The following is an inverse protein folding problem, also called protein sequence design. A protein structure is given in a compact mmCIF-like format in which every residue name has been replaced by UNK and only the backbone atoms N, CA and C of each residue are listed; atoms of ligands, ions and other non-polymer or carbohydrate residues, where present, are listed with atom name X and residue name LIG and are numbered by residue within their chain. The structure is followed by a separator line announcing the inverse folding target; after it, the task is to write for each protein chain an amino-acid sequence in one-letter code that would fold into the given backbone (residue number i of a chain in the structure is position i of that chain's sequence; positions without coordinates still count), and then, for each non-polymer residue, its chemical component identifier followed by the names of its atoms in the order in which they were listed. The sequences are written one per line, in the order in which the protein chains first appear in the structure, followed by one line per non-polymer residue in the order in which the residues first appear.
data_IF_019469855154
#
_entry.id   IF_019469855154
#
_cell.length_a   1.000
_cell.length_b   1.000
_cell.length_c   1.000
_cell.angle_alpha   90.00
_cell.angle_beta   90.00
_cell.angle_gamma   90.00
#
_symmetry.space_group_name_H-M   'P 1'
#
loop_
_entity.id
_entity.type
_entity.pdbx_description
1 polymer ?
#
# COMPACT_ATOMS: atom_id res chain seq x y z
N UNK A 1 35.87 -46.54 11.06
CA UNK A 1 35.16 -45.57 9.83
C UNK A 1 34.08 -44.73 11.01
N UNK A 2 34.66 -43.24 10.94
CA UNK A 2 33.85 -42.19 11.47
C UNK A 2 32.72 -41.57 10.76
N UNK A 3 31.60 -41.73 11.47
CA UNK A 3 30.46 -40.84 10.39
C UNK A 3 30.76 -39.51 10.88
N UNK A 4 30.91 -38.54 10.00
CA UNK A 4 30.61 -37.33 10.65
C UNK A 4 29.22 -37.10 10.08
N UNK A 5 28.63 -36.75 11.95
CA UNK A 5 26.84 -35.84 11.66
C UNK A 5 27.47 -34.13 11.46
N UNK A 6 26.80 -33.89 10.25
CA UNK A 6 27.32 -32.48 10.20
C UNK A 6 26.03 -32.11 10.98
N UNK A 7 26.44 -31.12 11.99
CA UNK A 7 25.53 -29.92 12.86
C UNK A 7 25.32 -29.27 12.20
N UNK A 8 24.15 -28.84 11.05
CA UNK A 8 23.65 -27.87 10.79
C UNK A 8 22.92 -26.84 12.25
N UNK A 9 24.20 -25.52 12.44
CA UNK A 9 23.22 -24.90 13.37
C UNK A 9 22.52 -23.82 12.71
N UNK A 10 21.71 -23.82 13.44
CA UNK A 10 20.36 -22.81 12.81
C UNK A 10 20.96 -21.59 13.47
N UNK A 11 20.59 -20.40 11.77
CA UNK A 11 21.12 -18.67 12.07
C UNK A 11 19.98 -18.49 12.94
N UNK A 12 20.45 -18.60 14.59
CA UNK A 12 19.68 -17.50 15.34
C UNK A 12 20.00 -16.00 15.09
N UNK A 13 19.16 -15.40 14.69
CA UNK A 13 19.35 -13.96 14.82
C UNK A 13 18.83 -13.09 16.18
N UNK A 14 20.47 -13.16 16.98
CA UNK A 14 20.05 -12.68 18.33
C UNK A 14 19.91 -11.45 18.44
N UNK A 15 18.63 -11.10 19.12
CA UNK A 15 18.38 -9.75 19.47
C UNK A 15 19.20 -9.16 20.21
N UNK A 16 19.58 -8.25 19.85
CA UNK A 16 20.80 -7.54 20.92
C UNK A 16 19.75 -6.95 22.10
N UNK A 17 20.41 -7.46 23.29
CA UNK A 17 19.79 -7.00 24.60
C UNK A 17 19.66 -5.51 24.86
N UNK A 18 20.43 -4.56 24.32
CA UNK A 18 20.92 -3.19 24.19
C UNK A 18 19.72 -2.19 23.81
N UNK A 19 19.83 -0.39 24.29
CA UNK A 19 19.38 0.23 23.57
C UNK A 19 19.09 0.68 22.09
N UNK A 20 18.56 0.94 21.74
CA UNK A 20 18.67 1.47 20.51
C UNK A 20 19.10 2.42 19.79
N UNK A 21 19.41 2.98 20.68
CA UNK A 21 20.59 4.88 20.23
C UNK A 21 22.07 3.94 20.22
N UNK A 22 22.39 2.57 20.48
CA UNK A 22 24.01 2.16 20.31
C UNK A 22 23.99 1.67 19.26
N UNK A 23 23.19 0.86 17.91
CA UNK A 23 23.40 0.66 16.92
C UNK A 23 22.96 1.85 15.79
N UNK A 24 22.43 2.90 16.41
CA UNK A 24 22.00 4.20 15.73
C UNK A 24 22.96 4.99 15.77
N UNK A 25 23.86 4.77 16.96
CA UNK A 25 25.32 5.40 17.09
C UNK A 25 26.73 4.88 16.29
N UNK A 26 26.66 3.53 16.35
CA UNK A 26 27.44 2.89 15.45
C UNK A 26 27.40 3.30 13.59
N UNK A 27 25.51 3.18 13.28
CA UNK A 27 25.33 3.76 12.06
C UNK A 27 26.53 5.12 11.80
N UNK A 28 26.32 5.72 12.58
CA UNK A 28 26.22 7.46 12.57
C UNK A 28 27.79 7.63 12.46
N UNK A 29 28.43 6.71 13.10
CA UNK A 29 29.88 7.03 13.57
C UNK A 29 30.75 5.91 12.50
N UNK A 30 30.03 5.28 12.05
CA UNK A 30 30.77 3.87 11.35
C UNK A 30 31.76 4.04 10.45
N UNK A 31 33.10 3.79 10.74
CA UNK A 31 34.27 3.50 10.19
C UNK A 31 34.57 3.07 8.96
N UNK A 32 33.93 1.90 8.89
CA UNK A 32 33.81 1.28 7.92
C UNK A 32 32.46 0.72 7.13
N UNK A 33 32.58 0.21 6.23
CA UNK A 33 31.48 -0.33 5.13
C UNK A 33 30.54 -1.50 6.34
N UNK A 34 31.01 -2.45 6.36
CA UNK A 34 31.00 -3.21 7.38
C UNK A 34 29.66 -2.69 8.65
N UNK A 35 30.50 -2.16 9.49
CA UNK A 35 29.86 -1.88 11.08
C UNK A 35 28.87 -1.01 10.31
N UNK A 36 28.55 -0.17 9.60
CA UNK A 36 27.53 0.61 8.80
C UNK A 36 26.04 0.31 8.73
N UNK A 37 26.42 -0.84 7.61
CA UNK A 37 25.74 -1.91 7.20
C UNK A 37 25.00 -2.73 8.34
N UNK A 38 25.63 -3.32 9.13
CA UNK A 38 25.62 -4.54 10.32
C UNK A 38 24.28 -3.52 11.60
N UNK A 39 25.03 -2.15 11.45
CA UNK A 39 23.93 -1.01 12.61
C UNK A 39 22.61 -0.99 11.61
N UNK A 40 22.96 -0.84 10.56
CA UNK A 40 21.42 -0.80 9.71
C UNK A 40 20.67 -1.94 9.79
N UNK A 41 21.12 -3.04 9.43
CA UNK A 41 20.73 -4.14 9.71
C UNK A 41 19.82 -4.57 10.64
N UNK A 42 20.44 -3.72 12.08
CA UNK A 42 19.67 -4.14 13.27
C UNK A 42 18.49 -3.42 13.26
N UNK A 43 18.94 -1.96 13.22
CA UNK A 43 17.84 -0.99 12.97
C UNK A 43 16.34 -1.13 12.58
N UNK A 44 16.69 -1.63 11.23
CA UNK A 44 15.59 -2.36 10.14
C UNK A 44 14.82 -3.22 10.62
N UNK A 45 15.67 -4.32 11.37
CA UNK A 45 14.83 -5.62 12.26
C UNK A 45 13.99 -5.21 13.58
N UNK A 46 15.13 -4.60 14.10
CA UNK A 46 14.38 -3.77 15.82
C UNK A 46 13.11 -2.34 15.34
N UNK A 47 12.96 -1.83 14.31
CA UNK A 47 11.99 -1.27 14.29
C UNK A 47 10.64 -1.42 13.75
N UNK A 48 10.54 -2.92 13.78
CA UNK A 48 9.74 -3.91 14.05
C UNK A 48 8.29 -3.27 15.18
N UNK A 49 9.38 -3.51 16.43
CA UNK A 49 8.99 -3.01 17.73
C UNK A 49 8.60 -1.27 18.07
N UNK A 50 8.06 -1.40 18.85
CA UNK A 50 7.20 0.15 18.92
C UNK A 50 7.43 1.08 20.11
N UNK A 51 7.93 0.23 20.81
CA UNK A 51 9.63 1.16 22.08
C UNK A 51 10.61 1.49 21.12
N UNK A 52 11.05 0.23 20.55
CA UNK A 52 12.46 0.84 19.94
C UNK A 52 12.33 1.97 18.94
N UNK A 53 10.99 1.66 18.20
CA UNK A 53 10.20 3.22 17.20
C UNK A 53 10.44 4.71 17.81
N UNK A 54 10.39 4.38 19.50
CA UNK A 54 9.89 5.81 20.31
C UNK A 54 11.45 6.28 20.53
N UNK A 55 11.85 5.17 21.22
CA UNK A 55 13.47 5.60 21.26
C UNK A 55 14.53 6.50 20.45
N UNK A 56 14.41 5.29 19.02
CA UNK A 56 14.15 5.63 17.65
C UNK A 56 14.36 7.03 17.50
N UNK A 57 12.88 7.81 17.23
CA UNK A 57 12.96 8.60 17.53
C UNK A 57 12.85 10.02 17.83
N UNK A 58 13.20 9.92 19.40
CA UNK A 58 13.91 10.52 20.35
C UNK A 58 15.23 10.92 20.55
N UNK A 59 16.03 9.71 19.44
CA UNK A 59 17.61 9.79 19.48
C UNK A 59 17.73 10.38 18.28
N UNK A 60 17.33 11.27 17.21
CA UNK A 60 16.92 11.94 16.03
C UNK A 60 17.06 10.93 14.86
N UNK A 61 16.75 9.22 15.03
CA UNK A 61 16.94 8.06 14.03
C UNK A 61 16.49 8.78 13.00
N UNK A 62 15.42 9.30 12.75
CA UNK A 62 14.65 9.21 11.36
C UNK A 62 15.23 10.45 10.52
N UNK A 63 16.10 11.66 11.19
CA UNK A 63 16.65 12.35 10.44
C UNK A 63 18.07 11.44 9.77
N UNK A 64 18.76 10.72 10.67
CA UNK A 64 19.48 9.87 10.24
C UNK A 64 19.50 8.84 8.82
N UNK A 65 18.72 8.17 8.95
CA UNK A 65 17.90 6.99 8.16
C UNK A 65 17.25 7.82 6.48
N UNK A 66 16.72 8.83 6.51
CA UNK A 66 16.39 9.54 5.71
C UNK A 66 17.71 10.64 4.91
N UNK A 67 18.68 11.01 5.51
CA UNK A 67 19.76 11.56 4.95
C UNK A 67 20.64 10.44 4.17
N UNK A 68 20.75 9.39 4.91
CA UNK A 68 21.49 8.27 4.35
C UNK A 68 20.76 7.92 3.32
N UNK A 69 19.50 7.72 3.05
CA UNK A 69 18.84 7.44 2.06
C UNK A 69 19.17 8.82 0.65
N UNK A 70 18.82 9.92 1.01
CA UNK A 70 19.19 11.13 -0.02
C UNK A 70 20.43 10.91 -0.23
N UNK A 71 21.63 10.95 0.52
CA UNK A 71 23.06 11.11 0.18
C UNK A 71 23.21 10.12 -0.52
N UNK A 72 22.96 8.69 -0.45
CA UNK A 72 23.44 7.47 -1.35
C UNK A 72 22.64 7.88 -2.81
N UNK A 73 21.06 8.21 -2.62
CA UNK A 73 20.71 8.66 -4.24
C UNK A 73 21.46 9.92 -4.75
N UNK A 74 21.80 10.98 -3.97
CA UNK A 74 22.61 12.00 -4.62
C UNK A 74 23.73 11.44 -5.45
N UNK A 75 24.87 10.50 -4.72
CA UNK A 75 26.04 10.13 -4.86
C UNK A 75 25.29 9.18 -6.46
N UNK A 76 24.71 8.30 -5.89
CA UNK A 76 24.13 7.22 -7.21
C UNK A 76 23.62 8.19 -8.77
N UNK A 77 23.56 9.34 -8.25
CA UNK A 77 22.75 10.50 -9.47
C UNK A 77 24.08 10.79 -10.19
N UNK A 78 24.75 11.28 -9.23
CA UNK A 78 26.32 11.27 -10.46
C UNK A 78 26.75 9.88 -10.86
N UNK A 79 26.71 8.87 -10.38
CA UNK A 79 27.37 7.44 -11.10
C UNK A 79 25.95 6.93 -12.17
N UNK A 80 25.27 7.78 -12.71
CA UNK A 80 24.57 7.23 -13.21
C UNK A 80 23.38 6.05 -12.69
N UNK A 81 23.06 5.76 -11.59
CA UNK A 81 22.52 4.93 -11.53
C UNK A 81 23.38 3.00 -11.54
N UNK A 82 24.14 3.37 -11.08
CA UNK A 82 24.98 1.63 -11.80
C UNK A 82 24.90 0.92 -10.45
N UNK A 83 24.83 1.49 -9.66
CA UNK A 83 24.61 1.05 -7.61
C UNK A 83 25.78 -0.24 -7.60
N UNK A 84 26.79 0.00 -8.14
CA UNK A 84 27.93 -1.02 -8.35
C UNK A 84 29.09 -0.62 -7.47
N UNK A 85 28.67 0.96 -7.07
CA UNK A 85 29.89 1.08 -5.48
C UNK A 85 29.35 2.61 -5.12
N UNK A 86 29.80 2.73 -3.54
CA UNK A 86 29.69 4.13 -3.47
C UNK A 86 30.57 4.45 -2.64
N UNK A 87 31.45 5.94 -2.16
CA UNK A 87 31.98 6.64 -1.24
C UNK A 87 31.42 7.60 -0.65
N UNK A 88 29.97 7.92 -0.82
CA UNK A 88 29.69 8.98 0.30
C UNK A 88 29.83 8.80 1.55
N UNK A 89 30.04 7.90 2.25
CA UNK A 89 30.33 7.84 3.55
C UNK A 89 31.64 7.50 4.25
N UNK A 90 32.47 7.97 2.84
CA UNK A 90 34.18 8.28 3.44
C UNK A 90 34.78 6.86 3.52
N UNK A 91 34.22 5.49 3.25
CA UNK A 91 34.34 4.30 2.60
C UNK A 91 34.33 3.95 1.48
N UNK A 92 34.80 3.35 0.51
CA UNK A 92 34.59 2.80 -1.08
C UNK A 92 33.78 1.51 -0.21
N UNK A 93 32.10 1.16 -1.09
CA UNK A 93 31.30 0.48 -0.84
C UNK A 93 31.62 -0.56 -2.36
N UNK A 94 31.48 -2.07 -2.01
CA UNK A 94 31.52 -2.28 -3.86
C UNK A 94 29.79 -3.21 -3.06
N UNK A 95 29.22 -3.34 -4.67
CA UNK A 95 27.93 -3.47 -5.17
C UNK A 95 27.22 -4.07 -4.20
N UNK A 96 27.83 -5.41 -3.23
CA UNK A 96 26.50 -5.82 -2.62
C UNK A 96 26.53 -5.10 -1.50
N UNK A 97 27.24 -4.32 -0.73
CA UNK A 97 27.62 -3.55 0.41
C UNK A 97 26.63 -2.27 0.25
N UNK A 98 26.49 -1.71 -1.18
CA UNK A 98 25.49 -0.80 -0.96
C UNK A 98 24.24 -1.42 -1.23
N UNK A 99 23.99 -2.39 -2.23
CA UNK A 99 22.45 -3.07 -2.42
C UNK A 99 22.08 -3.35 -0.95
N UNK A 100 22.90 -3.96 -0.05
CA UNK A 100 22.57 -4.48 1.16
C UNK A 100 22.38 -2.72 1.96
N UNK A 101 22.81 -1.57 2.05
CA UNK A 101 22.62 -0.71 2.62
C UNK A 101 21.34 -0.03 1.87
N UNK A 102 20.94 0.22 0.30
CA UNK A 102 19.45 0.42 0.39
C UNK A 102 18.33 -0.30 1.03
N UNK A 103 19.22 -1.65 0.81
CA UNK A 103 17.51 -2.35 1.06
C UNK A 103 17.56 -2.30 2.94
N UNK A 104 18.58 -2.13 3.93
CA UNK A 104 17.92 -1.73 5.06
C UNK A 104 17.50 -0.61 5.28
N UNK A 105 18.09 0.33 5.05
CA UNK A 105 17.52 1.39 4.78
C UNK A 105 16.29 1.78 4.54
N UNK A 106 15.83 1.31 3.06
CA UNK A 106 13.96 1.17 2.84
C UNK A 106 13.28 0.52 4.40
N UNK A 107 13.86 -0.64 4.46
CA UNK A 107 12.93 -1.41 5.44
C UNK A 107 12.88 -0.82 6.91
N UNK A 108 13.93 -0.14 7.07
CA UNK A 108 13.99 0.63 8.13
C UNK A 108 12.91 1.79 8.37
N UNK A 109 12.63 2.41 7.06
CA UNK A 109 11.68 3.40 7.15
C UNK A 109 10.64 2.61 6.48
N UNK A 110 9.98 1.53 6.35
CA UNK A 110 8.79 1.19 6.13
C UNK A 110 8.50 0.78 7.71
N UNK A 111 9.20 0.17 8.52
CA UNK A 111 9.03 -0.23 9.97
C UNK A 111 8.79 0.83 10.73
N UNK A 112 9.68 2.23 10.17
CA UNK A 112 9.61 3.30 11.11
C UNK A 112 8.27 4.26 10.67
N UNK A 113 8.10 4.05 9.31
CA UNK A 113 6.39 4.86 8.97
C UNK A 113 5.34 4.29 9.07
N UNK A 114 5.06 3.27 9.97
CA UNK A 114 3.61 2.80 11.04
C UNK A 114 3.87 3.56 12.08
N UNK A 115 4.53 4.21 13.04
CA UNK A 115 4.50 5.20 13.55
C UNK A 115 3.92 6.57 13.24
N UNK A 116 2.95 7.47 13.39
CA UNK A 116 2.15 8.71 13.16
C UNK A 116 3.38 9.34 13.60
N UNK A 117 3.89 9.33 14.54
CA UNK A 117 5.11 10.34 15.24
C UNK A 117 6.06 10.05 13.91
N UNK A 118 6.78 9.16 13.59
CA UNK A 118 8.24 9.34 12.75
C UNK A 118 7.43 9.37 11.65
N UNK A 119 6.57 9.23 11.01
CA UNK A 119 5.47 9.36 9.61
C UNK A 119 5.76 10.91 9.50
N UNK A 120 5.09 11.81 10.73
CA UNK A 120 5.13 13.13 10.54
C UNK A 120 6.59 13.66 10.20
N UNK A 121 7.70 13.21 11.11
CA UNK A 121 9.07 13.83 10.61
C UNK A 121 9.37 13.19 9.17
N UNK A 122 8.72 12.06 8.51
CA UNK A 122 9.34 11.79 7.50
C UNK A 122 9.18 12.63 6.24
N UNK A 123 7.65 12.91 6.65
CA UNK A 123 7.20 14.25 6.06
C UNK A 123 7.48 15.04 5.62
N UNK A 124 8.01 15.97 7.14
CA UNK A 124 8.31 17.12 7.44
C UNK A 124 10.30 17.12 6.18
N UNK A 125 11.09 15.85 6.79
CA UNK A 125 12.22 15.29 5.81
C UNK A 125 12.01 15.37 3.82
N UNK A 126 10.74 15.46 3.84
CA UNK A 126 10.16 14.80 2.72
C UNK A 126 10.98 13.75 1.69
N UNK A 127 10.70 12.77 2.50
CA UNK A 127 10.73 11.36 2.05
C UNK A 127 10.11 10.68 1.25
N UNK A 128 8.62 10.83 1.19
CA UNK A 128 7.68 11.02 0.43
C UNK A 128 8.17 11.25 -1.31
N UNK A 129 8.60 12.29 -1.81
CA UNK A 129 9.78 12.73 -2.78
C UNK A 129 10.90 12.04 -2.85
N UNK A 130 11.91 11.81 -1.96
CA UNK A 130 12.43 10.55 -1.81
C UNK A 130 12.62 9.51 -2.37
N UNK A 131 11.85 8.57 -2.03
CA UNK A 131 11.04 7.84 -2.08
C UNK A 131 10.62 7.18 -3.44
N UNK A 132 10.00 8.10 -3.94
CA UNK A 132 9.77 8.14 -5.35
C UNK A 132 10.77 8.50 -6.27
N UNK A 133 11.70 9.11 -5.93
CA UNK A 133 12.49 9.50 -6.48
C UNK A 133 13.48 8.32 -6.98
N UNK A 134 13.37 6.82 -5.73
CA UNK A 134 14.26 5.91 -5.32
C UNK A 134 13.25 5.21 -6.21
N UNK A 135 11.89 5.26 -6.34
CA UNK A 135 11.60 4.21 -7.53
C UNK A 135 11.50 4.38 -8.91
N UNK A 136 12.25 5.64 -9.38
CA UNK A 136 11.79 5.95 -10.36
C UNK A 136 13.41 5.97 -10.99
N UNK A 137 14.27 5.87 -10.36
CA UNK A 137 15.82 5.34 -10.97
C UNK A 137 16.44 4.06 -10.14
N UNK A 138 15.70 3.38 -9.71
CA UNK A 138 16.09 2.26 -9.82
C UNK A 138 16.35 1.30 -11.11
N UNK A 139 17.59 0.36 -10.53
CA UNK A 139 17.47 -0.18 -12.07
C UNK A 139 17.10 -1.62 -12.17
N UNK A 140 16.87 -2.03 -12.88
CA UNK A 140 15.74 -3.38 -13.02
C UNK A 140 16.66 -4.77 -11.98
N UNK A 141 17.32 -4.77 -12.15
CA UNK A 141 18.48 -5.82 -11.37
C UNK A 141 18.15 -5.43 -9.77
N UNK A 142 17.84 -4.25 -9.46
CA UNK A 142 17.42 -4.15 -7.76
C UNK A 142 16.00 -3.99 -7.30
N UNK A 143 15.16 -4.58 -8.82
CA UNK A 143 13.49 -4.88 -8.56
C UNK A 143 12.91 -5.52 -7.11
N UNK A 144 13.81 -6.32 -6.64
CA UNK A 144 13.47 -6.61 -5.69
C UNK A 144 13.32 -5.66 -4.08
N UNK A 145 13.93 -4.56 -4.48
CA UNK A 145 13.32 -3.52 -3.16
C UNK A 145 12.79 -2.75 -3.85
N UNK A 146 11.94 -2.75 -4.63
CA UNK A 146 10.21 -1.97 -5.13
C UNK A 146 9.34 -2.14 -4.29
N UNK A 147 9.11 -3.42 -3.36
CA UNK A 147 8.12 -3.52 -2.26
C UNK A 147 8.53 -2.28 -1.37
N UNK A 148 9.56 -2.40 -0.62
CA UNK A 148 9.79 -1.52 0.36
C UNK A 148 9.44 -0.30 -0.12
N UNK A 149 10.52 0.12 -1.49
CA UNK A 149 9.61 1.50 -1.31
C UNK A 149 8.53 1.91 -1.28
N UNK A 150 7.68 0.79 -2.02
CA UNK A 150 5.83 1.13 -2.45
C UNK A 150 5.38 1.04 -0.92
N UNK A 151 5.77 -0.09 -0.09
CA UNK A 151 5.25 0.01 1.06
C UNK A 151 5.82 1.25 2.09
N UNK A 152 6.91 1.83 1.73
CA UNK A 152 6.87 3.22 2.96
C UNK A 152 5.73 4.24 2.01
N UNK A 153 6.14 4.11 1.11
CA UNK A 153 4.94 5.19 0.25
C UNK A 153 3.67 4.81 0.87
N UNK A 154 3.30 3.73 0.99
CA UNK A 154 1.57 3.26 1.25
C UNK A 154 1.63 3.96 2.83
N UNK A 155 2.33 3.63 3.57
CA UNK A 155 2.12 4.28 5.04
C UNK A 155 2.33 5.44 5.18
N UNK A 156 3.38 6.51 4.25
CA UNK A 156 2.77 7.96 4.36
C UNK A 156 2.25 8.55 3.34
N UNK A 157 1.18 8.01 2.70
CA UNK A 157 0.07 7.96 2.22
C UNK A 157 -1.29 8.16 2.96
N UNK A 158 -0.90 6.89 3.40
CA UNK A 158 -2.25 6.96 4.68
C UNK A 158 -2.10 7.32 5.82
N UNK A 159 -0.49 8.10 6.07
CA UNK A 159 -0.53 9.07 7.54
C UNK A 159 -1.88 10.10 7.21
N UNK A 160 -1.72 10.31 8.77
CA UNK A 160 -3.20 11.58 8.78
C UNK A 160 -1.95 12.90 8.34
N UNK A 161 -0.74 12.93 8.56
CA UNK A 161 -0.03 13.57 8.55
C UNK A 161 -0.37 15.03 6.68
N UNK A 162 -1.47 14.39 5.71
CA UNK A 162 -1.49 15.43 5.02
C UNK A 162 -0.71 15.78 4.30
N UNK A 163 -0.04 14.92 3.23
CA UNK A 163 0.91 15.69 1.87
C UNK A 163 0.27 16.27 1.12
N UNK A 164 0.95 17.50 1.19
CA UNK A 164 0.04 19.03 0.35
C UNK A 164 0.74 18.77 -0.77
N UNK A 165 1.72 18.30 -1.34
CA UNK A 165 1.68 18.10 -2.70
C UNK A 165 2.58 16.72 -3.28
N UNK A 166 2.06 16.13 -4.41
CA UNK A 166 2.74 14.44 -4.71
C UNK A 166 3.63 15.27 -5.85
N UNK A 167 4.68 14.44 -5.80
CA UNK A 167 6.03 14.69 -6.99
C UNK A 167 4.78 14.63 -8.35
N UNK A 168 5.63 15.31 -9.68
CA UNK A 168 5.65 15.36 -10.55
C UNK A 168 4.94 13.44 -11.45
N UNK A 169 3.88 13.55 -11.86
CA UNK A 169 4.21 11.55 -12.83
C UNK A 169 3.56 10.45 -11.25
N UNK A 170 3.78 11.15 -10.17
CA UNK A 170 3.98 10.11 -8.94
C UNK A 170 2.47 9.15 -9.25
N UNK A 171 1.39 9.77 -9.11
CA UNK A 171 0.34 8.69 -9.74
C UNK A 171 -0.23 8.18 -11.01
N UNK A 172 0.98 8.52 -12.00
CA UNK A 172 0.68 7.97 -12.95
C UNK A 172 1.65 7.25 -13.29
N UNK A 173 2.93 7.03 -12.24
CA UNK A 173 3.87 6.16 -12.15
C UNK A 173 2.84 4.37 -11.53
N UNK A 174 2.19 4.68 -10.28
CA UNK A 174 1.60 3.75 -9.76
C UNK A 174 0.79 3.61 -10.21
N UNK A 175 -0.29 4.03 -11.43
CA UNK A 175 -1.20 3.71 -12.56
C UNK A 175 -0.72 2.56 -13.31
N UNK A 176 0.61 2.68 -13.42
CA UNK A 176 1.38 2.00 -14.26
C UNK A 176 1.90 0.60 -13.52
N UNK A 177 1.94 0.23 -12.12
CA UNK A 177 2.40 -0.96 -11.88
C UNK A 177 0.99 -1.58 -11.36
N UNK A 178 -0.27 -0.94 -10.84
CA UNK A 178 -1.45 -1.10 -10.76
C UNK A 178 -1.60 -2.19 -12.63
N UNK A 179 -1.52 -1.45 -13.57
CA UNK A 179 -2.13 -1.96 -14.83
C UNK A 179 -1.29 -2.54 -15.48
N UNK A 180 0.06 -2.83 -15.16
CA UNK A 180 0.91 -4.10 -15.52
C UNK A 180 0.57 -5.25 -15.95
N UNK A 181 1.41 -5.41 -16.96
CA UNK A 181 0.68 -7.25 -17.17
C UNK A 181 1.77 -8.02 -16.21
N UNK A 182 2.59 -7.38 -15.89
CA UNK A 182 3.47 -8.41 -15.19
C UNK A 182 2.48 -8.79 -13.68
N UNK A 183 1.48 -8.11 -13.21
CA UNK A 183 1.44 -8.84 -11.99
C UNK A 183 2.13 -8.24 -10.93
N UNK A 184 3.29 -8.09 -10.52
CA UNK A 184 4.53 -8.82 -9.47
C UNK A 184 3.74 -7.06 -8.67
N UNK A 185 3.15 -5.95 -8.55
CA UNK A 185 3.60 -4.87 -7.73
C UNK A 185 2.21 -3.79 -7.30
N UNK A 186 0.82 -4.59 -8.34
CA UNK A 186 -0.54 -4.63 -8.48
C UNK A 186 -1.08 -4.44 -6.91
N UNK A 187 -0.87 -5.26 -6.19
CA UNK A 187 -1.77 -4.79 -4.66
C UNK A 187 -1.23 -3.82 -3.83
N UNK A 188 0.57 -3.63 -3.92
CA UNK A 188 0.86 -2.23 -2.89
C UNK A 188 0.28 -1.19 -3.82
N UNK A 189 0.27 -1.09 -4.97
CA UNK A 189 0.12 0.24 -5.93
C UNK A 189 -0.87 0.00 -5.96
N UNK A 190 -2.04 -0.32 -5.60
CA UNK A 190 -3.32 -0.19 -5.51
C UNK A 190 -3.62 -0.16 -3.89
N UNK A 191 -2.86 -0.32 -3.16
CA UNK A 191 -2.93 0.01 -1.47
C UNK A 191 -2.79 1.78 -1.60
N UNK A 192 -1.43 2.42 -2.16
CA UNK A 192 -0.78 3.66 -2.14
C UNK A 192 -2.35 4.44 -3.28
N UNK A 193 -2.57 4.00 -4.05
CA UNK A 193 -3.59 4.85 -4.62
C UNK A 193 -5.01 4.97 -3.56
N UNK A 194 -5.47 3.98 -2.82
CA UNK A 194 -6.40 3.62 -2.21
C UNK A 194 -6.25 5.01 -0.99
N UNK A 195 -5.19 5.10 -0.76
CA UNK A 195 -4.54 6.28 0.60
C UNK A 195 -4.38 7.38 -0.16
N UNK A 196 -4.07 7.49 -0.82
CA UNK A 196 -4.16 8.58 -1.40
C UNK A 196 -6.30 8.85 -2.08
N UNK A 197 -6.57 8.05 -2.87
CA UNK A 197 -8.23 8.61 -2.94
C UNK A 197 -9.03 8.40 -2.00
N UNK A 198 -8.46 7.78 -0.18
CA UNK A 198 -9.46 8.75 0.35
C UNK A 198 -9.31 9.74 0.97
N UNK A 199 -7.90 10.42 0.59
CA UNK A 199 -8.01 11.85 1.24
C UNK A 199 -8.67 12.91 0.29
N UNK A 200 -8.60 12.60 -1.29
CA UNK A 200 -8.88 12.97 -1.84
C UNK A 200 -9.24 12.71 -3.28
N UNK A 201 -10.24 11.80 -3.84
CA UNK A 201 -10.46 10.96 -4.85
C UNK A 201 -10.05 11.37 -6.24
N UNK A 202 -9.79 12.82 -6.31
CA UNK A 202 -9.72 13.83 -7.67
C UNK A 202 -8.46 13.32 -7.86
N UNK A 203 -7.42 13.47 -6.74
CA UNK A 203 -5.54 13.31 -7.03
C UNK A 203 -5.40 11.89 -7.45
N UNK A 204 -6.25 10.39 -7.21
CA UNK A 204 -5.85 9.62 -7.81
C UNK A 204 -6.30 9.40 -9.25
N UNK A 205 -6.74 10.09 -10.10
CA UNK A 205 -6.65 10.88 -11.43
C UNK A 205 -7.06 9.77 -11.70
N UNK A 206 -8.27 8.73 -12.21
CA UNK A 206 -8.95 8.03 -12.29
C UNK A 206 -9.42 8.33 -13.42
N UNK A 207 -9.01 8.20 -14.63
CA UNK A 207 -9.50 7.78 -16.08
C UNK A 207 -10.44 7.08 -15.99
N UNK A 208 -11.95 6.94 -17.34
CA UNK A 208 -12.86 5.95 -17.24
C UNK A 208 -11.85 4.84 -18.01
N UNK A 209 -11.05 4.90 -19.01
CA UNK A 209 -9.99 3.71 -19.07
C UNK A 209 -9.36 3.12 -17.79
N UNK A 210 -8.89 3.89 -16.98
CA UNK A 210 -8.10 3.16 -15.77
C UNK A 210 -9.18 2.64 -15.08
N UNK A 211 -10.19 3.49 -14.46
CA UNK A 211 -11.51 2.42 -13.97
C UNK A 211 -11.92 1.56 -14.49
N UNK A 212 -11.85 1.10 -15.51
CA UNK A 212 -12.17 -0.15 -16.63
C UNK A 212 -11.51 -1.18 -16.26
N UNK A 213 -10.60 -0.91 -16.33
CA UNK A 213 -9.16 -1.79 -16.54
C UNK A 213 -9.30 -2.29 -14.95
N UNK A 214 -9.36 -1.59 -14.00
CA UNK A 214 -8.90 -2.10 -12.72
C UNK A 214 -10.64 -2.59 -11.87
N UNK A 215 -11.70 -2.35 -12.84
CA UNK A 215 -13.07 -3.12 -12.46
C UNK A 215 -12.94 -4.72 -13.17
N UNK A 216 -12.00 -4.38 -14.20
CA UNK A 216 -11.74 -6.00 -14.90
C UNK A 216 -11.08 -6.81 -14.28
N UNK A 217 -9.65 -5.90 -13.41
CA UNK A 217 -8.68 -6.75 -12.48
C UNK A 217 -9.80 -7.13 -11.72
N UNK A 218 -10.02 -6.84 -11.26
CA UNK A 218 -10.79 -6.72 -9.61
C UNK A 218 -12.10 -7.86 -9.78
N UNK A 219 -12.41 -8.28 -10.80
CA UNK A 219 -13.68 -8.79 -11.14
C UNK A 219 -12.85 -10.11 -11.42
N UNK A 220 -11.82 -10.64 -11.82
CA UNK A 220 -10.43 -11.60 -12.36
C UNK A 220 -10.80 -11.74 -10.52
N UNK A 221 -9.60 -11.04 -9.98
CA UNK A 221 -8.95 -11.58 -8.90
C UNK A 221 -10.56 -11.87 -7.51
N UNK A 222 -11.33 -11.11 -7.67
CA UNK A 222 -12.41 -11.74 -6.75
C UNK A 222 -12.97 -13.35 -7.21
N UNK A 223 -12.86 -13.91 -8.54
CA UNK A 223 -13.19 -14.55 -8.70
C UNK A 223 -11.95 -16.26 -8.37
N UNK A 224 -11.25 -15.76 -8.20
CA UNK A 224 -10.02 -16.78 -7.97
C UNK A 224 -9.32 -16.24 -6.91
N UNK A 225 -9.48 -17.42 -5.56
CA UNK A 225 -8.95 -17.41 -4.14
C UNK A 225 -7.32 -16.90 -3.76
N UNK A 226 -6.60 -17.82 -4.58
CA UNK A 226 -5.42 -17.06 -4.89
C UNK A 226 -4.92 -15.48 -5.03
N UNK A 227 -6.24 -15.21 -5.64
CA UNK A 227 -6.02 -13.55 -5.72
C UNK A 227 -6.58 -12.71 -4.61
N UNK A 228 -7.43 -13.33 -3.30
CA UNK A 228 -8.35 -12.50 -2.51
C UNK A 228 -7.21 -11.07 -2.26
N UNK A 229 -6.05 -11.17 -1.44
CA UNK A 229 -5.61 -9.97 -1.27
C UNK A 229 -5.27 -8.69 -2.34
N UNK A 230 -4.99 -9.12 -3.56
CA UNK A 230 -5.13 -8.02 -4.20
C UNK A 230 -6.92 -7.37 -4.64
N UNK A 231 -7.77 -9.04 -4.61
CA UNK A 231 -9.27 -8.33 -4.76
C UNK A 231 -9.78 -7.30 -3.51
N UNK A 232 -8.91 -7.71 -2.22
CA UNK A 232 -9.29 -6.49 -1.42
C UNK A 232 -9.08 -5.09 -1.80
N UNK A 233 -7.45 -4.82 -2.03
CA UNK A 233 -7.26 -3.65 -2.63
C UNK A 233 -7.92 -3.30 -3.52
N UNK A 234 -8.11 -3.82 -4.67
CA UNK A 234 -8.69 -3.31 -5.84
C UNK A 234 -10.11 -2.88 -5.08
N UNK A 235 -10.91 -3.75 -4.48
CA UNK A 235 -12.42 -3.53 -3.83
C UNK A 235 -12.44 -1.70 -3.19
N UNK A 236 -11.20 -2.41 -2.18
CA UNK A 236 -10.87 -0.46 -1.17
C UNK A 236 -10.57 0.65 -1.87
N UNK A 237 -9.36 0.19 -3.05
CA UNK A 237 -9.44 1.45 -4.13
C UNK A 237 -10.67 1.69 -5.18
N UNK A 238 -11.14 0.79 -5.43
CA UNK A 238 -12.82 0.83 -6.32
C UNK A 238 -13.66 1.97 -5.25
N UNK A 239 -13.45 1.31 -3.81
CA UNK A 239 -15.05 2.07 -2.88
C UNK A 239 -14.64 3.52 -2.68
N UNK A 240 -13.21 3.99 -2.64
CA UNK A 240 -12.65 5.11 -2.42
C UNK A 240 -13.12 5.79 -3.47
N UNK A 241 -12.95 5.76 -4.29
CA UNK A 241 -12.94 6.48 -5.67
C UNK A 241 -14.22 6.62 -6.59
N UNK A 242 -14.76 5.98 -5.94
CA UNK A 242 -16.51 5.86 -5.28
C UNK A 242 -17.12 6.56 -4.75
N UNK A 243 -16.28 7.08 -4.23
CA UNK A 243 -16.86 8.33 -3.50
C UNK A 243 -16.65 9.70 -4.04
N UNK A 244 -16.04 9.89 -5.17
CA UNK A 244 -16.34 10.62 -6.18
C UNK A 244 -17.77 10.39 -7.06
N UNK A 245 -19.02 11.32 -7.24
CA UNK A 245 -19.54 11.20 -7.75
C UNK A 245 -19.96 10.73 -9.23
N UNK A 246 -18.92 11.14 -10.27
CA UNK A 246 -18.52 10.92 -11.98
C UNK A 246 -17.53 9.70 -11.84
N UNK A 247 -16.75 9.17 -11.17
CA UNK A 247 -16.22 7.80 -11.11
C UNK A 247 -17.29 6.49 -10.56
N UNK A 248 -18.23 7.16 -9.38
CA UNK A 248 -19.27 6.21 -8.85
C UNK A 248 -19.94 5.83 -10.07
N UNK A 249 -20.32 6.60 -11.08
CA UNK A 249 -21.51 6.51 -12.06
C UNK A 249 -20.81 6.01 -12.99
N UNK A 250 -19.52 5.93 -13.08
CA UNK A 250 -18.59 5.14 -14.28
C UNK A 250 -18.70 3.56 -13.61
N UNK A 251 -18.67 3.27 -12.39
CA UNK A 251 -18.03 2.11 -12.12
C UNK A 251 -19.44 1.44 -12.04
N UNK A 252 -20.32 1.82 -12.17
CA UNK A 252 -21.86 1.62 -12.08
C UNK A 252 -22.12 0.99 -13.89
N UNK A 253 -22.12 1.95 -14.76
CA UNK A 253 -21.61 1.76 -16.04
C UNK A 253 -21.15 0.61 -16.41
N UNK A 254 -20.39 0.85 -16.10
CA UNK A 254 -18.86 -0.21 -16.40
C UNK A 254 -19.41 -2.03 -15.84
N UNK A 255 -20.37 -1.67 -14.55
CA UNK A 255 -20.52 -3.17 -13.92
C UNK A 255 -22.17 -3.09 -14.84
N UNK A 256 -22.42 -2.44 -15.45
CA UNK A 256 -23.78 -2.85 -15.96
C UNK A 256 -23.35 -3.49 -17.57
N UNK A 257 -22.09 -3.20 -17.81
CA UNK A 257 -21.55 -3.98 -19.43
C UNK A 257 -21.29 -4.84 -19.01
N UNK A 258 -21.10 -5.61 -18.19
CA UNK A 258 -19.95 -6.54 -17.64
C UNK A 258 -21.05 -7.62 -17.12
N UNK A 259 -22.07 -7.63 -16.69
CA UNK A 259 -23.00 -8.31 -16.63
C UNK A 259 -23.32 -9.33 -16.75
N UNK A 260 -23.23 -10.79 -16.48
CA UNK A 260 -23.93 -11.94 -17.33
C UNK A 260 -25.64 -11.42 -17.95
N UNK A 261 -25.64 -12.55 -19.31
CA UNK A 261 -26.65 -11.93 -19.63
C UNK A 261 -28.26 -12.78 -18.86
N UNK A 262 -27.95 -13.58 -17.70
CA UNK A 262 -29.11 -13.90 -17.17
C UNK A 262 -29.36 -12.78 -16.39
N UNK A 263 -28.42 -11.51 -15.86
CA UNK A 263 -28.70 -10.22 -15.40
C UNK A 263 -29.20 -9.35 -15.91
N UNK A 264 -30.38 -9.21 -16.82
CA UNK A 264 -30.42 -8.12 -17.82
C UNK A 264 -31.80 -7.59 -17.37
N UNK A 265 -32.13 -7.75 -16.54
CA UNK A 265 -33.16 -6.91 -15.74
C UNK A 265 -32.83 -6.31 -14.61
N UNK A 266 -31.33 -6.37 -13.85
CA UNK A 266 -30.96 -6.35 -12.84
C UNK A 266 -29.83 -5.16 -12.90
N UNK A 267 -29.73 -4.24 -12.02
CA UNK A 267 -28.54 -3.40 -12.11
C UNK A 267 -26.91 -4.08 -11.74
N UNK A 268 -26.03 -3.97 -12.32
CA UNK A 268 -24.92 -4.20 -12.11
C UNK A 268 -23.71 -4.31 -11.21
N UNK A 269 -24.69 -3.22 -9.95
CA UNK A 269 -24.77 -3.22 -8.68
C UNK A 269 -25.37 -4.91 -7.91
N UNK A 270 -26.18 -5.56 -8.33
CA UNK A 270 -26.93 -6.33 -7.64
C UNK A 270 -26.11 -7.59 -8.15
N UNK A 271 -25.98 -7.85 -9.50
CA UNK A 271 -24.33 -8.64 -10.02
C UNK A 271 -23.56 -8.79 -8.75
N UNK A 272 -23.04 -7.41 -8.83
CA UNK A 272 -22.05 -7.80 -7.47
C UNK A 272 -22.40 -7.74 -6.00
N UNK A 273 -23.07 -7.77 -5.65
CA UNK A 273 -23.91 -8.02 -4.38
C UNK A 273 -24.03 -9.56 -4.25
N UNK A 274 -24.37 -10.05 -5.64
CA UNK A 274 -24.21 -11.73 -5.96
C UNK A 274 -23.24 -12.33 -5.86
N UNK A 275 -22.35 -11.57 -6.34
CA UNK A 275 -20.83 -11.60 -6.32
C UNK A 275 -19.74 -12.37 -4.93
N UNK A 276 -20.34 -11.10 -4.41
CA UNK A 276 -19.87 -10.52 -2.73
C UNK A 276 -20.52 -11.64 -1.95
N UNK A 277 -21.85 -12.20 -1.78
CA UNK A 277 -22.57 -13.18 -1.09
C UNK A 277 -21.69 -14.68 -1.54
N UNK A 278 -20.78 -14.97 -2.54
CA UNK A 278 -19.98 -15.86 -2.94
C UNK A 278 -19.05 -16.06 -2.60
N UNK A 279 -18.52 -15.07 -2.09
CA UNK A 279 -16.98 -14.65 -1.97
C UNK A 279 -16.29 -15.98 -0.62
N UNK A 280 -15.72 -16.40 -0.51
CA UNK A 280 -15.20 -17.32 0.51
C UNK A 280 -14.20 -16.57 1.06
N UNK A 281 -13.21 -15.98 1.14
CA UNK A 281 -12.02 -14.59 1.72
C UNK A 281 -13.04 -13.99 2.63
N UNK A 282 -13.31 -13.94 3.72
CA UNK A 282 -13.85 -12.95 4.67
C UNK A 282 -13.50 -11.72 4.82
N UNK A 283 -12.13 -11.31 4.29
CA UNK A 283 -11.79 -9.76 4.24
C UNK A 283 -12.07 -9.83 2.65
N UNK A 284 -11.58 -9.99 1.62
CA UNK A 284 -12.99 -9.52 0.39
C UNK A 284 -14.01 -9.35 0.37
N UNK A 285 -14.49 -10.13 1.20
CA UNK A 285 -16.36 -10.04 1.51
C UNK A 285 -16.40 -9.06 1.78
N UNK A 286 -16.04 -8.51 2.73
CA UNK A 286 -16.26 -7.38 3.73
C UNK A 286 -15.60 -6.02 2.98
N UNK A 287 -14.58 -5.86 2.43
CA UNK A 287 -14.44 -4.38 1.30
C UNK A 287 -15.34 -4.80 0.02
N UNK A 288 -15.90 -5.81 -0.54
CA UNK A 288 -16.94 -5.99 -1.64
C UNK A 288 -18.53 -5.70 -1.20
N UNK A 289 -19.09 -5.67 0.32
CA UNK A 289 -19.62 -5.32 0.92
C UNK A 289 -19.97 -3.63 1.19
N UNK A 290 -18.34 -2.98 1.25
CA UNK A 290 -18.01 -1.83 1.41
C UNK A 290 -18.75 -1.32 -0.37
N UNK A 291 -18.00 -1.45 -0.97
CA UNK A 291 -17.84 -1.17 -2.73
C UNK A 291 -19.57 -0.89 -2.60
N UNK A 292 -20.00 -2.53 -2.60
CA UNK A 292 -21.68 -2.91 -2.98
C UNK A 292 -22.85 -1.25 -2.01
N UNK A 293 -22.49 -1.26 -1.07
CA UNK A 293 -23.25 -0.57 -0.22
C UNK A 293 -22.72 1.33 -0.78
N UNK A 294 -21.25 1.89 -1.14
CA UNK A 294 -21.44 2.98 -1.54
C UNK A 294 -21.67 2.80 -2.81
N UNK A 295 -21.78 2.03 -4.06
CA UNK A 295 -22.49 2.30 -5.47
C UNK A 295 -24.10 2.50 -5.37
N UNK A 296 -24.44 1.38 -4.15
CA UNK A 296 -26.12 1.13 -4.06
C UNK A 296 -27.11 2.47 -3.46
N UNK A 297 -25.83 3.70 -2.78
CA UNK A 297 -26.37 4.75 -2.49
C UNK A 297 -26.37 5.88 -3.85
N UNK A 298 -25.71 5.73 -5.19
CA UNK A 298 -26.13 6.31 -5.93
C UNK A 298 -26.38 5.88 -7.27
N UNK A 299 -26.92 4.18 -7.51
CA UNK A 299 -27.41 3.52 -8.37
C UNK A 299 -28.78 4.38 -8.36
N UNK A 300 -29.56 4.75 -9.69
CA UNK A 300 -30.68 5.19 -9.70
C UNK A 300 -31.58 3.73 -9.78
N UNK A 301 -31.25 2.86 -10.19
CA UNK A 301 -31.84 1.60 -10.10
C UNK A 301 -31.93 1.06 -8.92
N UNK A 302 -30.67 1.30 -7.76
CA UNK A 302 -30.50 0.74 -6.44
C UNK A 302 -31.50 2.08 -5.68
N UNK A 303 -31.72 3.57 -5.93
CA UNK A 303 -32.79 4.21 -4.98
C UNK A 303 -33.94 3.56 -5.31
N UNK A 304 -34.39 3.15 -6.46
CA UNK A 304 -35.46 3.28 -7.05
C UNK A 304 -36.14 1.71 -6.07
N UNK A 305 -35.12 0.89 -5.96
CA UNK A 305 -35.26 -0.71 -5.32
C UNK A 305 -35.29 -0.44 -3.90
N UNK A 306 -34.78 0.38 -3.06
CA UNK A 306 -34.45 1.07 -1.89
C UNK A 306 -35.51 1.87 -1.31
N UNK A 307 -36.39 2.71 -2.61
CA UNK A 307 -37.11 3.66 -2.15
C UNK A 307 -38.66 2.70 -2.04
N UNK A 308 -38.83 1.23 -3.14
CA UNK A 308 -39.57 0.59 -3.12
C UNK A 308 -39.55 -0.29 -2.01
N UNK A 309 -38.52 -0.70 -1.49
CA UNK A 309 -38.31 -1.34 -0.38
C UNK A 309 -38.47 -0.66 0.92
N UNK A 310 -38.17 0.77 1.23
CA UNK A 310 -39.11 1.66 2.16
C UNK A 310 -40.71 2.10 2.05
N UNK A 311 -41.09 1.99 0.53
CA UNK A 311 -42.27 1.97 0.57
C UNK A 311 -43.17 0.77 1.01
N UNK A 312 -42.75 -0.34 0.86
CA UNK A 312 -43.19 -1.56 1.12
C UNK A 312 -42.69 -1.75 2.63
N UNK A 313 -41.61 -1.51 3.08
CA UNK A 313 -41.97 -1.79 4.74
C UNK A 313 -42.86 -0.53 5.59
N UNK A 314 -43.02 0.80 4.86
CA UNK A 314 -43.81 1.63 5.17
C UNK A 314 -45.30 1.19 5.34
N UNK A 315 -45.83 0.47 3.96
CA UNK A 315 -46.93 -0.62 3.74
C UNK A 315 -47.06 -1.03 4.72
N UNK A 316 -46.22 -2.40 5.28
CA UNK A 316 -46.66 -3.15 6.07
C UNK A 316 -46.74 -3.03 7.67
N UNK A 317 -46.04 -1.02 7.95
CA UNK A 317 -46.42 -0.90 9.33
C UNK A 317 -47.88 -0.13 9.18
N UNK A 318 -48.84 0.01 8.15
CA UNK A 318 -50.15 0.76 8.08
C UNK A 318 -50.87 -0.50 8.56
N UNK A 319 -50.60 -2.00 7.67
CA UNK A 319 -51.15 -3.17 7.55
C UNK A 319 -51.11 -3.92 9.33
N UNK A 320 -50.52 -3.51 10.27
CA UNK A 320 -50.44 -3.38 11.49
C UNK A 320 -50.67 -2.22 12.15
N UNK A 321 -51.65 -2.02 12.04
CA UNK A 321 -53.32 -1.63 12.72
C UNK A 321 -53.97 -0.73 12.73
N UNK A 322 -55.10 -0.67 12.58
CA UNK A 322 -56.03 -1.38 13.71
C UNK A 322 -57.67 -2.08 13.16
N UNK A 323 -57.37 -3.46 13.40
CA UNK A 323 -59.02 -3.69 13.48
C UNK A 323 -59.65 -3.65 14.77
N UNK A 324 -60.49 -2.28 14.64
CA UNK A 324 -61.06 -1.97 15.23
C UNK A 324 -62.09 -2.62 14.77
N UNK A 325 -62.94 -3.12 15.73
CA UNK A 325 -63.98 -2.81 16.64
C UNK A 325 -64.75 -4.09 17.56
N UNK A 326 -65.12 -3.35 19.01
CA UNK A 326 -66.34 -4.59 19.18
C UNK A 326 -65.80 -5.15 20.39
#
# INVERSE_FOLDING_TARGET
MQTETVKSSPRQTRRSEGPIATPLECFRQGKDSVSMRNALAELAMRLVDAQDREEFRKADGVTAIVDHLARILEEQATLKYAWNSSEVFGATWEAYEVQDSLQFTLVALCHGSIDAGIAAEMHELGTLETLFQTLSVLPEQLNDHVPFVLEGLRNLCGSDCGYSSLPADFVQRLWGFLLSPSGHWQELAADVLTNIAAIEPSRAAATPERLSATLSLFLQAASAPESANLGVALADLLCNLSCDQASCLLVICELDTRRPRGHGRHSGVVFLAELTEKAQDDALRQSMEALVHNLSWSDPAGKRSVQKLALSSYMNTFALEPAGSS
#
